data_IF_201094115035
#
_entry.id   IF_201094115035
#
_cell.length_a   1.000
_cell.length_b   1.000
_cell.length_c   1.000
_cell.angle_alpha   90.00
_cell.angle_beta   90.00
_cell.angle_gamma   90.00
#
_symmetry.space_group_name_H-M   'P 1'
#
loop_
_entity.id
_entity.type
_entity.pdbx_description
1 polymer ?
#
# COMPACT_ATOMS: atom_id res chain seq x y z
N UNK A 1 -28.98 31.91 -4.16
CA UNK A 1 -28.63 30.20 -4.58
C UNK A 1 -27.54 30.56 -5.08
N UNK A 2 -26.67 29.60 -3.97
CA UNK A 2 -25.08 28.99 -4.53
C UNK A 2 -25.55 27.82 -5.13
N UNK A 3 -24.76 28.65 -6.48
CA UNK A 3 -24.70 26.88 -7.55
C UNK A 3 -23.36 26.91 -7.26
N UNK A 4 -22.63 24.98 -7.25
CA UNK A 4 -22.03 24.66 -7.01
C UNK A 4 -21.63 24.04 -8.41
N UNK A 5 -20.59 24.61 -9.47
CA UNK A 5 -19.75 23.84 -10.35
C UNK A 5 -19.13 22.84 -10.27
N UNK A 6 -19.34 21.64 -10.70
CA UNK A 6 -18.33 20.30 -10.51
C UNK A 6 -18.04 19.64 -12.39
N UNK A 7 -17.07 20.42 -12.90
CA UNK A 7 -16.62 20.02 -13.85
C UNK A 7 -16.21 18.76 -14.17
N UNK A 8 -16.78 17.99 -15.05
CA UNK A 8 -16.26 16.34 -14.95
C UNK A 8 -17.27 15.76 -14.37
N UNK A 9 -18.58 16.07 -14.11
CA UNK A 9 -19.40 15.26 -13.22
C UNK A 9 -20.00 13.83 -13.91
N UNK A 10 -20.29 14.37 -15.35
CA UNK A 10 -20.71 13.18 -16.52
C UNK A 10 -20.00 12.51 -16.67
N UNK A 11 -18.51 12.64 -16.60
CA UNK A 11 -17.05 11.71 -16.77
C UNK A 11 -16.36 11.07 -15.92
N UNK A 12 -17.38 11.41 -14.58
CA UNK A 12 -16.80 10.82 -13.80
C UNK A 12 -17.04 9.15 -13.14
N UNK A 13 -15.89 8.09 -13.54
CA UNK A 13 -16.09 6.55 -13.58
C UNK A 13 -15.27 6.09 -12.23
N UNK A 14 -15.90 5.05 -12.15
CA UNK A 14 -14.89 4.10 -11.58
C UNK A 14 -13.54 3.72 -11.98
N UNK A 15 -12.57 3.96 -11.20
CA UNK A 15 -11.31 3.82 -11.47
C UNK A 15 -10.86 1.84 -11.88
N UNK A 16 -10.50 1.66 -12.94
CA UNK A 16 -9.99 0.39 -13.00
C UNK A 16 -9.26 -0.11 -12.64
N UNK A 17 -9.18 -1.71 -12.52
CA UNK A 17 -8.31 -2.38 -11.89
C UNK A 17 -7.13 -2.84 -12.77
N UNK A 18 -5.91 -2.95 -12.56
CA UNK A 18 -4.71 -2.93 -13.09
C UNK A 18 -4.84 -4.34 -13.63
N UNK A 19 -4.12 -4.41 -15.05
CA UNK A 19 -4.26 -5.73 -14.99
C UNK A 19 -2.81 -6.71 -14.23
N UNK A 20 -2.67 -8.00 -14.30
CA UNK A 20 -1.52 -8.39 -13.59
C UNK A 20 -0.19 -8.38 -14.19
N UNK A 21 0.83 -7.55 -12.97
CA UNK A 21 1.84 -7.39 -13.85
C UNK A 21 2.98 -6.08 -12.59
N UNK A 22 4.21 -6.14 -13.26
CA UNK A 22 5.07 -4.73 -12.53
C UNK A 22 4.85 -3.66 -13.46
N UNK A 23 4.58 -2.61 -12.04
CA UNK A 23 4.08 -1.47 -11.96
C UNK A 23 5.43 -0.39 -10.86
N UNK A 24 5.24 0.80 -11.52
CA UNK A 24 6.26 1.55 -10.41
C UNK A 24 4.91 2.56 -10.04
N UNK A 25 5.24 2.20 -8.26
CA UNK A 25 4.54 2.35 -7.77
C UNK A 25 4.95 3.78 -7.01
N UNK A 26 4.22 4.84 -6.19
CA UNK A 26 4.81 5.56 -5.78
C UNK A 26 3.55 5.73 -4.13
N UNK A 27 3.94 5.58 -3.32
CA UNK A 27 3.25 5.85 -1.73
C UNK A 27 2.76 7.58 -1.82
N UNK A 28 1.25 7.58 -2.03
CA UNK A 28 0.58 9.08 -1.95
C UNK A 28 0.21 9.62 -0.53
N UNK A 29 -0.04 8.67 0.22
CA UNK A 29 -0.29 8.81 1.22
C UNK A 29 -0.17 7.44 2.45
N UNK A 30 -0.05 8.09 3.60
CA UNK A 30 0.49 6.83 5.11
C UNK A 30 -0.08 7.71 6.07
N UNK A 31 -0.45 6.66 6.71
CA UNK A 31 -1.82 7.25 8.31
C UNK A 31 -1.24 5.68 8.69
N UNK A 32 -0.90 6.39 10.32
CA UNK A 32 -1.04 5.39 11.29
C UNK A 32 -2.71 4.76 11.74
N UNK A 33 -2.99 3.71 12.08
CA UNK A 33 -4.28 3.36 12.36
C UNK A 33 -3.72 2.22 13.94
N UNK A 34 -4.76 2.69 15.27
CA UNK A 34 -4.78 1.67 15.88
C UNK A 34 -5.77 1.34 16.19
N UNK A 35 -6.34 0.21 16.58
CA UNK A 35 -7.34 -0.56 16.75
C UNK A 35 -7.10 -1.63 17.32
N UNK A 36 -8.07 -1.63 18.86
CA UNK A 36 -7.65 -2.52 19.85
C UNK A 36 -6.70 -3.10 20.14
N UNK A 37 -5.62 -2.21 19.98
CA UNK A 37 -3.97 -2.70 20.50
C UNK A 37 -3.48 -3.31 19.18
N UNK A 38 -4.07 -3.24 18.23
CA UNK A 38 -3.30 -3.47 16.78
C UNK A 38 -2.81 -2.08 15.97
N UNK A 39 -1.80 -2.47 15.69
CA UNK A 39 -0.72 -1.14 15.05
C UNK A 39 -1.06 -1.34 13.92
N UNK A 40 -1.20 -0.17 12.75
CA UNK A 40 -1.18 -0.76 11.26
C UNK A 40 -1.05 0.70 10.66
N UNK A 41 0.19 0.40 9.75
CA UNK A 41 0.22 1.71 8.52
C UNK A 41 -0.70 1.81 7.59
N UNK A 42 -1.18 2.21 7.43
CA UNK A 42 -2.45 1.72 6.11
C UNK A 42 -1.57 3.25 4.96
N UNK A 43 -1.36 2.65 3.77
CA UNK A 43 -0.54 3.25 2.75
C UNK A 43 -1.53 3.27 0.93
N UNK A 44 -1.53 4.48 0.55
CA UNK A 44 -2.43 4.51 -0.51
C UNK A 44 -0.83 4.51 -1.55
N UNK A 45 -1.00 3.71 -2.38
CA UNK A 45 0.22 3.43 -3.94
C UNK A 45 -0.65 4.55 -5.17
N UNK A 46 -0.27 5.14 -5.57
CA UNK A 46 -0.85 5.40 -6.97
C UNK A 46 0.38 4.57 -8.02
N UNK A 47 -0.51 4.38 -8.91
CA UNK A 47 0.45 3.62 -10.76
C UNK A 47 0.96 4.61 -11.37
N UNK A 48 2.05 4.76 -11.11
CA UNK A 48 2.64 6.00 -11.86
C UNK A 48 2.74 5.93 -13.23
N UNK A 49 2.20 6.91 -14.17
CA UNK A 49 1.71 6.76 -15.45
C UNK A 49 0.56 6.48 -16.02
N UNK A 50 -0.14 5.61 -15.04
CA UNK A 50 -1.86 5.12 -15.57
C UNK A 50 -3.00 5.76 -14.43
N UNK A 51 -3.44 6.89 -14.87
CA UNK A 51 -4.41 7.55 -13.98
C UNK A 51 -5.55 7.06 -13.80
N UNK A 52 -6.09 6.21 -15.01
CA UNK A 52 -7.69 5.27 -14.94
C UNK A 52 -7.22 4.14 -14.10
N UNK A 53 -6.52 3.88 -13.53
CA UNK A 53 -6.11 2.58 -12.42
C UNK A 53 -6.23 3.05 -11.08
N UNK A 54 -7.56 2.44 -10.33
CA UNK A 54 -7.59 2.81 -9.12
C UNK A 54 -6.06 2.30 -8.27
N UNK A 55 -6.10 3.22 -7.35
CA UNK A 55 -5.08 3.26 -6.27
C UNK A 55 -4.95 1.97 -5.37
N UNK A 56 -3.65 1.49 -5.11
CA UNK A 56 -3.82 0.43 -3.84
C UNK A 56 -3.82 0.63 -2.89
N UNK A 57 -4.63 -0.06 -2.36
CA UNK A 57 -4.65 0.36 -0.99
C UNK A 57 -3.70 -0.72 -0.44
N UNK A 58 -3.00 -0.85 0.92
CA UNK A 58 -2.05 -1.59 1.38
C UNK A 58 -2.04 -1.21 2.59
N UNK A 59 -2.25 -2.22 3.81
CA UNK A 59 -1.81 -2.45 5.27
C UNK A 59 -0.68 -3.18 5.89
N UNK A 60 0.42 -2.41 6.30
CA UNK A 60 1.43 -3.20 7.00
C UNK A 60 1.02 -3.20 8.60
N UNK A 61 0.51 -4.38 8.91
CA UNK A 61 0.32 -4.52 10.26
C UNK A 61 1.86 -4.64 11.12
N UNK A 62 1.42 -3.90 12.34
CA UNK A 62 3.15 -4.01 13.26
C UNK A 62 2.36 -4.68 14.69
N UNK A 63 3.48 -5.55 14.86
CA UNK A 63 3.38 -6.28 16.40
C UNK A 63 2.99 -5.08 17.64
N UNK A 64 1.91 -5.79 18.25
CA UNK A 64 1.64 -5.17 20.01
C UNK A 64 2.49 -5.73 20.70
N UNK A 65 2.64 -5.73 22.21
CA UNK A 65 3.14 -6.28 23.05
C UNK A 65 3.12 -7.60 23.25
N UNK A 66 2.35 -8.27 22.94
CA UNK A 66 1.56 -9.51 23.40
C UNK A 66 1.07 -10.55 21.75
N UNK A 67 1.38 -10.13 20.73
CA UNK A 67 1.09 -10.62 19.55
C UNK A 67 2.12 -11.85 19.13
N UNK A 68 1.13 -12.89 19.11
CA UNK A 68 1.66 -14.42 18.77
C UNK A 68 2.02 -14.38 17.38
N UNK A 69 1.58 -13.54 16.70
CA UNK A 69 2.64 -13.59 15.39
C UNK A 69 3.63 -12.17 15.20
N UNK A 70 4.27 -11.95 16.18
CA UNK A 70 5.34 -10.50 15.98
C UNK A 70 6.07 -11.05 14.74
N UNK A 71 7.05 -12.19 15.13
CA UNK A 71 8.08 -11.68 14.01
C UNK A 71 7.39 -12.05 12.73
N UNK A 72 6.37 -12.68 12.26
CA UNK A 72 5.84 -12.91 11.21
C UNK A 72 5.53 -11.34 10.65
N UNK A 73 4.85 -10.16 11.29
CA UNK A 73 4.05 -9.06 11.21
C UNK A 73 6.20 -8.16 10.97
N UNK A 74 6.59 -7.87 11.67
CA UNK A 74 7.97 -7.71 11.63
C UNK A 74 8.48 -7.91 10.27
N UNK A 75 8.83 -9.53 9.71
CA UNK A 75 9.43 -9.91 8.37
C UNK A 75 7.88 -9.02 7.29
N UNK A 76 7.08 -9.03 7.18
CA UNK A 76 6.19 -8.95 6.56
C UNK A 76 6.41 -6.85 6.35
N UNK A 77 6.14 -6.19 7.48
CA UNK A 77 6.84 -5.21 7.44
C UNK A 77 8.47 -4.81 7.14
N UNK A 78 9.34 -5.20 7.41
CA UNK A 78 10.40 -5.23 7.00
C UNK A 78 10.86 -5.43 5.41
N UNK A 79 9.68 -6.26 4.88
CA UNK A 79 9.61 -6.79 2.81
C UNK A 79 9.26 -5.52 2.57
N UNK A 80 8.52 -4.94 3.17
CA UNK A 80 7.36 -3.42 2.53
C UNK A 80 8.65 -2.26 2.83
N UNK A 81 9.20 -2.25 3.82
CA UNK A 81 9.77 -0.91 4.20
C UNK A 81 10.66 -1.02 2.96
N UNK A 82 11.86 -2.05 3.07
CA UNK A 82 13.12 -2.77 2.08
C UNK A 82 12.70 -2.13 0.41
N UNK A 83 11.64 -2.86 0.13
CA UNK A 83 11.04 -2.74 -1.17
C UNK A 83 10.84 -0.87 -2.07
N UNK A 84 10.20 -0.15 -0.30
CA UNK A 84 10.18 1.37 -0.64
C UNK A 84 11.09 1.58 -0.39
N UNK A 85 12.07 1.44 -0.02
CA UNK A 85 13.50 2.51 0.33
C UNK A 85 13.14 2.86 1.68
N UNK A 86 12.32 2.67 2.81
CA UNK A 86 12.23 3.34 3.99
C UNK A 86 13.23 2.62 5.14
N UNK A 87 13.80 3.42 5.84
CA UNK A 87 14.96 3.48 6.43
C UNK A 87 13.90 3.00 7.86
N UNK A 88 15.26 2.09 8.57
CA UNK A 88 14.44 1.59 9.76
C UNK A 88 15.09 1.60 11.28
N UNK A 89 16.01 2.68 11.52
CA UNK A 89 16.42 2.76 12.41
C UNK A 89 15.36 2.61 13.79
N UNK A 90 15.54 1.85 14.28
CA UNK A 90 15.12 1.34 16.06
C UNK A 90 13.69 1.65 15.36
N UNK A 91 13.04 1.90 14.42
CA UNK A 91 11.10 2.39 13.98
C UNK A 91 11.45 3.35 12.68
N UNK A 92 10.01 3.20 11.94
CA UNK A 92 9.85 3.88 11.25
C UNK A 92 9.57 5.07 11.16
N UNK A 93 10.14 6.10 10.44
CA UNK A 93 8.77 7.79 10.49
C UNK A 93 8.09 7.77 9.33
N UNK A 94 6.70 8.11 9.76
CA UNK A 94 5.42 8.12 8.44
C UNK A 94 5.92 9.48 7.29
N UNK A 95 6.44 10.04 7.97
CA UNK A 95 6.66 11.00 6.64
C UNK A 95 7.77 10.31 5.80
N UNK A 96 9.06 9.91 6.39
CA UNK A 96 9.46 8.64 4.93
C UNK A 96 8.60 8.06 4.17
N UNK A 97 7.46 7.61 4.31
CA UNK A 97 6.46 7.29 3.22
C UNK A 97 6.17 7.78 1.97
N UNK A 98 5.48 9.08 2.44
CA UNK A 98 5.12 9.95 1.09
C UNK A 98 5.99 10.20 -0.12
N UNK A 99 5.84 9.47 -1.31
CA UNK A 99 7.12 10.11 -2.12
C UNK A 99 7.86 9.14 -2.64
N UNK A 100 7.67 8.00 -1.13
CA UNK A 100 8.57 6.83 -1.88
C UNK A 100 8.06 5.63 -2.68
N UNK A 101 9.20 5.34 -3.59
CA UNK A 101 8.86 4.51 -4.75
C UNK A 101 9.66 3.62 -4.98
N UNK A 102 9.06 2.50 -5.56
CA UNK A 102 9.38 0.92 -5.41
C UNK A 102 8.66 0.26 -7.11
N UNK A 103 9.42 -0.21 -7.64
CA UNK A 103 8.67 -1.19 -8.31
C UNK A 103 8.04 -2.46 -8.07
N UNK A 104 6.57 -2.70 -8.29
CA UNK A 104 6.08 -3.55 -6.88
C UNK A 104 4.93 -4.58 -7.75
N UNK A 105 4.95 -5.82 -8.01
CA UNK A 105 4.12 -6.45 -8.66
C UNK A 105 2.78 -6.27 -7.88
N UNK A 106 1.17 -5.78 -8.77
CA UNK A 106 0.05 -5.84 -8.82
C UNK A 106 -0.63 -7.21 -9.15
N UNK A 107 -1.65 -8.00 -7.77
CA UNK A 107 -2.61 -8.61 -8.58
C UNK A 107 -3.81 -8.45 -8.09
N UNK A 108 -4.42 -9.38 -8.63
CA UNK A 108 -5.89 -9.00 -8.83
C UNK A 108 -6.58 -9.45 -7.56
N UNK A 109 -7.31 -9.41 -7.04
CA UNK A 109 -8.26 -10.21 -5.82
C UNK A 109 -9.85 -9.86 -6.31
N UNK A 110 -10.57 -10.39 -5.64
CA UNK A 110 -11.97 -10.20 -5.42
C UNK A 110 -12.30 -10.18 -3.95
N UNK A 111 -12.94 -9.14 -3.26
CA UNK A 111 -13.86 -8.91 -2.07
C UNK A 111 -15.16 -8.36 -2.40
N UNK A 112 -16.21 -9.14 -1.55
CA UNK A 112 -17.34 -8.47 -1.71
C UNK A 112 -17.97 -8.46 -2.75
N UNK A 113 -17.17 -9.10 -3.91
CA UNK A 113 -17.66 -9.14 -5.09
C UNK A 113 -16.95 -7.84 -6.06
N UNK A 114 -15.94 -7.39 -5.27
CA UNK A 114 -15.30 -6.11 -6.16
C UNK A 114 -13.93 -6.74 -6.54
N UNK A 115 -13.82 -6.42 -7.77
CA UNK A 115 -11.89 -6.70 -8.23
C UNK A 115 -11.30 -5.67 -7.60
N UNK A 116 -10.01 -5.85 -6.84
CA UNK A 116 -9.02 -4.73 -6.29
C UNK A 116 -7.62 -4.64 -6.90
N UNK A 117 -6.85 -3.93 -7.36
CA UNK A 117 -5.61 -3.70 -6.74
C UNK A 117 -4.97 -4.47 -5.56
N UNK A 118 -4.14 -5.28 -5.84
CA UNK A 118 -3.39 -5.78 -4.55
C UNK A 118 -1.53 -5.47 -4.64
N UNK A 119 -1.12 -5.13 -3.97
CA UNK A 119 0.67 -5.08 -3.97
C UNK A 119 1.19 -6.55 -3.38
N UNK A 120 1.47 -7.27 -4.07
CA UNK A 120 2.42 -8.28 -3.72
C UNK A 120 4.01 -8.10 -3.09
N UNK A 121 4.05 -7.83 -1.65
CA UNK A 121 5.22 -7.29 -1.49
C UNK A 121 6.34 -8.29 -1.50
N UNK A 122 7.42 -8.08 -2.54
CA UNK A 122 8.70 -8.71 -2.67
C UNK A 122 9.30 -9.29 -1.86
N UNK A 123 10.04 -10.76 -1.07
CA UNK A 123 10.80 -11.39 -0.62
C UNK A 123 11.94 -10.57 -0.76
N UNK A 124 12.52 -10.79 0.60
CA UNK A 124 13.89 -10.18 0.86
C UNK A 124 14.79 -11.14 -0.13
N UNK A 125 16.14 -10.44 -0.35
CA UNK A 125 16.78 -11.29 -1.14
C UNK A 125 18.04 -12.13 -0.10
N UNK A 126 17.48 -11.67 1.16
CA UNK A 126 18.22 -12.99 1.92
C UNK A 126 17.00 -14.20 2.33
N UNK A 127 16.28 -14.03 1.82
CA UNK A 127 15.31 -15.45 1.97
C UNK A 127 14.94 -16.34 0.21
N UNK A 128 15.81 -15.93 -0.56
CA UNK A 128 15.79 -16.31 -2.07
C UNK A 128 16.86 -17.59 -2.06
N UNK A 129 17.80 -17.71 -1.27
CA UNK A 129 18.49 -18.72 -0.89
C UNK A 129 18.16 -20.13 0.07
N UNK A 130 17.00 -20.00 0.31
CA UNK A 130 15.95 -21.10 1.22
C UNK A 130 15.41 -21.78 0.02
#
# INVERSE_FOLDING_TARGET
MSFISLPGLKDAHEPKVAPEGEYDLCIITAKMNEKEGSLTIMTVLEIEGEPDFGNVFHYVALPGEDDDNAEFKLLMATRFFTQFGIEMDEGVELEQFVGSRANGRLIQDEYEGQLKNVLQVNRLATEADE
#
